data_IF_680313462996
#
_entry.id   IF_680313462996
#
_cell.length_a   1.000
_cell.length_b   1.000
_cell.length_c   1.000
_cell.angle_alpha   90.00
_cell.angle_beta   90.00
_cell.angle_gamma   90.00
#
_symmetry.space_group_name_H-M   'P 1'
#
loop_
_entity.id
_entity.type
_entity.pdbx_description
1 polymer ?
#
# COMPACT_ATOMS: atom_id res chain seq x y z
N UNK A 1 3.08 -11.48 2.57
CA UNK A 1 2.01 -10.24 2.67
C UNK A 1 2.23 -9.22 1.61
N UNK A 2 0.87 -9.13 1.50
CA UNK A 2 0.58 -8.02 -0.16
C UNK A 2 1.34 -6.57 0.04
N UNK A 3 1.60 -6.08 1.37
CA UNK A 3 2.24 -4.51 1.40
C UNK A 3 3.58 -5.14 1.17
N UNK A 4 4.31 -5.99 1.62
CA UNK A 4 5.71 -6.55 1.12
C UNK A 4 5.89 -6.55 -0.15
N UNK A 5 5.16 -7.24 -1.08
CA UNK A 5 5.02 -7.24 -2.84
C UNK A 5 4.88 -5.77 -3.34
N UNK A 6 3.95 -5.16 -3.01
CA UNK A 6 3.80 -3.52 -3.26
C UNK A 6 5.10 -2.79 -2.75
N UNK A 7 5.86 -2.88 -2.33
CA UNK A 7 7.25 -2.62 -1.83
C UNK A 7 8.10 -3.38 -2.78
N UNK A 8 8.42 -4.44 -3.53
CA UNK A 8 8.99 -4.69 -4.45
C UNK A 8 8.79 -4.01 -6.04
N UNK A 9 7.30 -3.84 -6.11
CA UNK A 9 6.81 -3.02 -7.03
C UNK A 9 7.24 -1.64 -7.35
N UNK A 10 7.49 -0.91 -6.12
CA UNK A 10 7.80 0.17 -5.98
C UNK A 10 9.26 0.29 -6.23
N UNK A 11 10.19 -0.35 -6.18
CA UNK A 11 11.47 -0.58 -5.67
C UNK A 11 12.23 -0.93 -7.22
N UNK A 12 11.12 -1.06 -8.08
CA UNK A 12 11.06 -1.77 -10.02
C UNK A 12 10.09 -0.89 -10.31
N UNK A 13 9.68 0.26 -9.95
CA UNK A 13 8.96 1.56 -10.87
C UNK A 13 9.89 2.59 -11.09
N UNK A 14 10.04 3.17 -11.94
CA UNK A 14 10.81 4.26 -12.83
C UNK A 14 9.51 5.45 -12.58
N UNK A 15 9.72 5.96 -11.49
CA UNK A 15 9.17 6.59 -10.70
C UNK A 15 10.43 7.83 -10.37
N UNK A 16 9.79 9.23 -9.86
CA UNK A 16 10.91 10.14 -9.20
C UNK A 16 11.30 9.74 -7.95
N UNK A 17 12.31 10.20 -7.70
CA UNK A 17 13.13 9.54 -6.14
C UNK A 17 12.27 9.76 -4.82
N UNK A 18 11.73 11.21 -5.33
CA UNK A 18 10.95 11.99 -4.13
C UNK A 18 9.30 11.31 -3.91
N UNK A 19 8.81 10.78 -5.10
CA UNK A 19 7.80 9.83 -5.29
C UNK A 19 8.23 8.45 -4.80
N UNK A 20 8.69 8.16 -4.67
CA UNK A 20 9.27 6.76 -4.69
C UNK A 20 9.96 6.87 -2.74
N UNK A 21 10.57 7.78 -2.53
CA UNK A 21 10.65 7.77 -0.73
C UNK A 21 9.34 7.86 0.08
N UNK A 22 8.58 9.06 -0.84
CA UNK A 22 7.12 9.22 -0.03
C UNK A 22 6.19 7.93 -0.53
N UNK A 23 6.00 7.09 -1.19
CA UNK A 23 5.17 6.15 -1.16
C UNK A 23 5.84 4.89 -0.05
N UNK A 24 7.35 4.58 -0.43
CA UNK A 24 8.17 3.74 0.56
C UNK A 24 7.61 4.11 2.51
N UNK A 25 7.84 5.65 2.56
CA UNK A 25 7.15 6.03 4.11
C UNK A 25 5.71 5.80 4.37
N UNK A 26 5.08 5.77 3.31
CA UNK A 26 3.65 5.70 3.23
C UNK A 26 3.54 4.08 3.40
N UNK A 27 4.54 3.00 3.37
CA UNK A 27 4.17 1.63 2.94
C UNK A 27 5.04 1.29 4.34
N UNK A 28 6.06 1.74 4.80
CA UNK A 28 6.21 1.74 6.22
C UNK A 28 5.53 1.97 7.21
N UNK A 29 4.39 2.69 7.50
CA UNK A 29 3.89 3.33 7.99
C UNK A 29 2.48 2.51 8.01
N UNK A 30 2.28 1.90 7.06
CA UNK A 30 0.30 1.15 6.81
C UNK A 30 1.06 0.22 7.24
N UNK A 31 2.65 -1.12 7.10
CA UNK A 31 3.21 -2.61 7.85
C UNK A 31 3.16 -2.14 9.40
N UNK A 32 3.78 -0.71 10.05
CA UNK A 32 3.80 -0.30 11.44
C UNK A 32 2.50 -0.97 11.83
N UNK A 33 1.75 0.02 11.55
CA UNK A 33 0.07 0.09 11.70
C UNK A 33 -0.29 -1.22 11.91
N UNK A 34 -0.42 -1.93 10.76
CA UNK A 34 -0.94 -3.76 10.28
C UNK A 34 -0.08 -4.40 11.83
N UNK A 35 0.58 -4.37 11.48
CA UNK A 35 1.96 -5.52 13.34
C UNK A 35 1.04 -4.96 13.96
N UNK A 36 1.18 -3.33 14.52
CA UNK A 36 0.16 -3.41 15.34
C UNK A 36 -1.12 -3.65 15.96
N UNK A 37 -1.75 -4.01 15.05
CA UNK A 37 -3.01 -4.29 14.50
C UNK A 37 -4.21 -3.13 15.27
N UNK A 38 -3.31 -1.93 14.47
CA UNK A 38 -4.23 -0.44 14.48
C UNK A 38 -4.61 -0.58 13.54
N UNK A 39 -4.19 -0.94 12.11
CA UNK A 39 -5.03 -0.55 10.73
C UNK A 39 -6.52 -1.22 10.91
N UNK A 40 -7.24 0.21 10.81
CA UNK A 40 -8.66 -0.71 10.50
C UNK A 40 -8.94 -0.32 8.69
N UNK A 41 -9.76 -1.03 8.45
CA UNK A 41 -9.83 -1.37 6.47
C UNK A 41 -10.21 -0.01 5.95
N UNK A 42 -10.97 0.79 6.63
CA UNK A 42 -11.46 2.57 6.03
C UNK A 42 -10.27 3.16 6.10
N UNK A 43 -8.71 3.03 6.96
CA UNK A 43 -7.96 4.05 6.59
C UNK A 43 -7.29 3.37 6.03
N UNK A 44 -6.95 2.33 5.98
CA UNK A 44 -6.02 1.21 4.94
C UNK A 44 -6.58 1.48 3.84
N UNK A 45 -7.92 1.65 3.50
CA UNK A 45 -8.32 1.92 1.84
C UNK A 45 -8.40 3.40 1.38
N UNK A 46 -8.13 4.50 2.12
CA UNK A 46 -7.69 5.39 2.01
C UNK A 46 -6.07 5.51 1.91
N UNK A 47 -5.69 5.08 2.73
CA UNK A 47 -3.85 5.04 2.48
C UNK A 47 -3.68 4.22 0.86
N UNK A 48 -4.51 3.15 0.75
CA UNK A 48 -4.33 2.50 -0.82
C UNK A 48 -4.92 3.80 -2.20
N UNK A 49 -5.67 5.08 -1.61
CA UNK A 49 -5.72 5.93 -2.78
C UNK A 49 -4.52 6.27 -3.09
N UNK A 50 -4.13 6.63 -2.14
CA UNK A 50 -2.38 7.78 -2.20
C UNK A 50 -1.64 7.07 -3.21
N UNK A 51 -1.53 5.35 -2.66
CA UNK A 51 -0.50 4.55 -3.76
C UNK A 51 -1.06 4.35 -4.91
N UNK A 52 -2.07 4.92 -5.31
CA UNK A 52 -2.69 4.70 -6.54
C UNK A 52 -2.45 5.25 -7.48
N UNK A 53 -1.92 6.25 -6.99
CA UNK A 53 -1.44 7.51 -7.51
C UNK A 53 0.09 7.56 -8.67
N UNK A 54 1.22 6.62 -7.30
CA UNK A 54 1.93 6.26 -8.04
C UNK A 54 2.46 5.22 -9.28
N UNK A 55 3.32 5.69 -10.45
CA UNK A 55 3.28 4.84 -11.89
C UNK A 55 3.39 3.76 -11.38
N UNK A 56 3.10 2.77 -12.16
CA UNK A 56 3.40 1.48 -11.61
C UNK A 56 3.04 0.25 -10.32
N UNK A 57 1.98 0.99 -9.37
CA UNK A 57 1.65 0.47 -8.58
C UNK A 57 0.27 -0.23 -8.49
N UNK A 58 -0.20 -0.08 -9.82
CA UNK A 58 -1.82 -0.22 -9.91
C UNK A 58 -2.17 -1.82 -9.66
N UNK A 59 -1.23 -3.05 -10.07
CA UNK A 59 -1.74 -3.75 -9.92
C UNK A 59 -1.37 -4.37 -8.38
N UNK A 60 -0.62 -3.84 -7.55
CA UNK A 60 -0.43 -4.40 -6.26
C UNK A 60 -1.26 -3.68 -4.94
N UNK A 61 -1.70 -2.03 -5.77
CA UNK A 61 -2.61 -1.55 -4.97
C UNK A 61 -3.91 -2.36 -5.28
N UNK A 62 -4.56 -2.44 -6.49
CA UNK A 62 -5.85 -3.78 -6.27
C UNK A 62 -5.46 -4.74 -5.78
N UNK A 63 -4.55 -5.39 -5.27
CA UNK A 63 -4.10 -7.03 -4.72
C UNK A 63 -4.67 -6.79 -3.15
N UNK A 64 -3.54 -5.40 -2.85
CA UNK A 64 -4.09 -5.09 -1.37
C UNK A 64 -5.59 -4.61 -0.83
N UNK A 65 -6.38 -3.62 -1.89
CA UNK A 65 -7.61 -2.82 -1.60
C UNK A 65 -8.71 -4.26 -1.81
N UNK A 66 -8.38 -5.35 -2.36
CA UNK A 66 -8.86 -6.77 -2.57
C UNK A 66 -9.34 -7.52 -1.60
N UNK A 67 -7.80 -7.29 -1.15
CA UNK A 67 -7.19 -8.39 0.20
C UNK A 67 -8.18 -7.78 1.48
N UNK A 68 -7.85 -6.53 1.78
CA UNK A 68 -8.66 -5.40 2.83
C UNK A 68 -10.13 -5.68 2.42
N UNK A 69 -10.73 -5.56 1.26
CA UNK A 69 -12.39 -5.54 1.15
C UNK A 69 -12.99 -7.50 1.86
N UNK A 70 -11.89 -7.80 1.60
CA UNK A 70 -12.59 -9.32 1.76
C UNK A 70 -12.90 -9.30 3.71
N UNK A 71 -11.07 -8.92 3.98
CA UNK A 71 -11.04 -8.86 5.80
C UNK A 71 -12.14 -7.82 6.34
N UNK A 72 -12.65 -6.87 5.91
CA UNK A 72 -14.03 -5.45 6.37
C UNK A 72 -15.01 -6.54 6.02
N UNK A 73 -15.41 -7.18 4.76
CA UNK A 73 -17.21 -7.63 4.25
C UNK A 73 -17.02 -8.81 5.47
N UNK A 74 -16.03 -9.67 5.68
CA UNK A 74 -16.02 -10.51 6.99
C UNK A 74 -16.52 -10.60 8.02
#
# INVERSE_FOLDING_TARGET
MELVRCRQALAEAEVPEELRQLADELLDRLMGMHDARRLNGPVFLLALDSLEMVPGLEASVQALRAAVLREVGA
#
